data_IF_441692106954
#
_entry.id   IF_441692106954
#
_cell.length_a   1.000
_cell.length_b   1.000
_cell.length_c   1.000
_cell.angle_alpha   90.00
_cell.angle_beta   90.00
_cell.angle_gamma   90.00
#
_symmetry.space_group_name_H-M   'P 1'
#
loop_
_entity.id
_entity.type
_entity.pdbx_description
1 polymer ?
#
# COMPACT_ATOMS: atom_id res chain seq x y z
N UNK A 1 29.76 -0.28 -8.36
CA UNK A 1 28.65 -0.79 -8.71
C UNK A 1 27.27 -0.53 -8.42
N UNK A 2 26.13 -0.48 -9.50
CA UNK A 2 25.07 0.35 -9.34
C UNK A 2 24.12 -0.60 -7.82
N UNK A 3 23.77 0.28 -7.16
CA UNK A 3 22.47 -0.05 -5.81
C UNK A 3 21.68 -0.76 -6.16
N UNK A 4 21.25 -1.79 -5.66
CA UNK A 4 20.42 -2.68 -6.12
C UNK A 4 18.85 -2.49 -4.87
N UNK A 5 17.77 -2.74 -5.10
CA UNK A 5 16.72 -2.62 -4.50
C UNK A 5 16.63 -3.63 -2.84
N UNK A 6 17.62 -4.65 -3.19
CA UNK A 6 17.95 -5.23 -1.60
C UNK A 6 18.56 -4.16 -0.94
N UNK A 7 19.88 -3.20 -1.94
CA UNK A 7 20.83 -2.05 -0.67
C UNK A 7 19.68 -1.37 0.07
N UNK A 8 18.29 -0.74 -0.46
CA UNK A 8 17.50 0.58 -0.09
C UNK A 8 16.01 0.28 0.20
N UNK A 9 15.50 -0.85 -0.28
CA UNK A 9 14.27 -1.50 0.23
C UNK A 9 14.40 -1.57 1.91
N UNK A 10 13.12 -1.03 2.67
CA UNK A 10 12.73 -1.29 3.93
C UNK A 10 12.28 -2.75 3.64
N UNK A 11 13.08 -3.48 5.02
CA UNK A 11 13.09 -4.99 4.81
C UNK A 11 12.16 -5.10 6.60
N UNK A 12 11.42 -6.29 6.01
CA UNK A 12 10.29 -6.58 7.03
C UNK A 12 9.58 -5.75 7.36
N UNK A 13 8.52 -5.67 6.01
CA UNK A 13 7.60 -4.38 6.14
C UNK A 13 6.36 -5.05 6.90
N UNK A 14 5.50 -3.91 7.39
CA UNK A 14 4.24 -4.20 8.16
C UNK A 14 3.35 -5.00 6.93
N UNK A 15 2.56 -6.22 7.02
CA UNK A 15 1.84 -6.97 6.11
C UNK A 15 0.60 -7.18 6.66
N UNK A 16 -0.79 -7.86 5.68
CA UNK A 16 -1.64 -7.81 6.42
C UNK A 16 -2.33 -9.18 5.69
N UNK A 17 -3.40 -9.49 5.82
CA UNK A 17 -4.00 -10.61 5.65
C UNK A 17 -5.43 -10.60 4.65
N UNK A 18 -6.38 -11.29 3.74
CA UNK A 18 -7.16 -10.97 3.11
C UNK A 18 -8.39 -10.96 4.00
N UNK A 19 -8.32 -11.72 5.13
CA UNK A 19 -9.20 -11.56 6.30
C UNK A 19 -8.91 -10.55 7.49
N UNK A 20 -8.02 -9.22 7.68
CA UNK A 20 -8.21 -8.71 8.30
C UNK A 20 -9.03 -7.42 7.92
N UNK A 21 -9.72 -7.46 9.56
CA UNK A 21 -10.63 -6.46 9.04
C UNK A 21 -9.96 -5.00 8.30
N UNK A 22 -10.52 -4.58 7.27
CA UNK A 22 -10.03 -3.23 6.83
C UNK A 22 -9.59 -1.74 8.29
N UNK A 23 -10.93 -1.85 9.11
CA UNK A 23 -10.42 -1.00 10.33
C UNK A 23 -9.02 -0.99 10.72
N UNK A 24 -8.77 -2.39 10.66
CA UNK A 24 -7.45 -2.81 11.27
C UNK A 24 -6.23 -2.12 10.57
N UNK A 25 -6.56 -2.45 9.29
CA UNK A 25 -5.15 -1.88 8.46
C UNK A 25 -5.42 -0.42 7.82
N UNK A 26 -6.51 0.31 7.89
CA UNK A 26 -6.90 1.60 8.05
C UNK A 26 -6.33 1.63 9.50
N UNK A 27 -6.15 1.95 10.75
CA UNK A 27 -5.13 2.34 11.49
C UNK A 27 -4.39 1.84 11.23
N UNK A 28 -3.53 1.04 10.62
CA UNK A 28 -2.19 0.55 10.77
C UNK A 28 -1.29 1.88 9.72
N UNK A 29 -2.09 2.23 8.67
CA UNK A 29 -1.83 3.16 7.55
C UNK A 29 -1.58 4.70 8.19
N UNK A 30 -2.32 4.84 9.11
CA UNK A 30 -2.70 6.17 9.89
C UNK A 30 -1.30 6.20 11.34
N UNK A 31 -1.13 5.18 11.60
CA UNK A 31 -0.52 5.49 12.60
C UNK A 31 0.83 5.40 12.42
N UNK A 32 1.29 4.82 11.21
CA UNK A 32 2.39 3.99 10.92
C UNK A 32 2.89 5.26 10.13
N UNK A 33 2.41 6.45 9.68
CA UNK A 33 2.40 7.08 8.13
C UNK A 33 2.77 6.74 6.52
N UNK A 34 2.35 5.58 6.84
CA UNK A 34 2.76 4.70 5.52
C UNK A 34 1.61 4.94 4.25
N UNK A 35 1.46 4.43 3.29
CA UNK A 35 0.75 4.43 2.25
C UNK A 35 0.42 3.54 1.43
N UNK A 36 1.10 2.14 1.76
CA UNK A 36 0.40 0.69 1.53
C UNK A 36 0.62 -0.06 2.35
N UNK A 37 0.40 -1.36 2.10
CA UNK A 37 0.40 -2.69 2.86
C UNK A 37 0.45 -3.30 1.66
N UNK A 38 1.67 -4.54 1.81
CA UNK A 38 1.17 -5.76 1.26
C UNK A 38 0.52 -6.69 1.86
N UNK A 39 -0.23 -7.55 1.07
CA UNK A 39 -1.57 -8.39 1.64
C UNK A 39 -0.85 -9.56 1.62
N UNK A 40 -0.79 -10.69 2.26
CA UNK A 40 0.19 -12.32 1.61
C UNK A 40 -0.84 -13.54 2.71
N UNK A 41 -0.89 -14.52 1.94
CA UNK A 41 -1.56 -15.28 2.39
C UNK A 41 -0.54 -16.42 3.89
N UNK A 42 -1.50 -17.18 4.17
CA UNK A 42 -1.02 -18.24 5.12
C UNK A 42 0.61 -18.38 4.87
N UNK A 43 0.94 -18.68 3.78
CA UNK A 43 2.46 -18.99 3.22
C UNK A 43 3.72 -17.26 3.56
N UNK A 44 2.46 -16.26 3.76
CA UNK A 44 3.23 -14.95 3.55
C UNK A 44 3.50 -15.16 1.70
N UNK A 45 3.18 -15.22 1.58
CA UNK A 45 3.48 -15.01 -0.23
C UNK A 45 2.47 -13.72 -0.68
N UNK A 46 2.99 -12.48 -1.59
CA UNK A 46 1.99 -11.65 -2.16
C UNK A 46 1.10 -12.11 -2.74
N UNK A 47 -0.57 -11.75 -2.24
CA UNK A 47 -1.69 -11.83 -3.00
C UNK A 47 -2.24 -10.67 -3.55
N UNK A 48 -1.79 -9.74 -2.55
CA UNK A 48 -2.31 -8.06 -3.00
C UNK A 48 -1.87 -6.91 -2.76
N UNK A 49 -2.23 -5.43 -2.69
CA UNK A 49 -1.71 -5.18 -2.10
C UNK A 49 -3.21 -4.13 -1.36
N UNK A 50 -3.01 -3.23 -0.88
CA UNK A 50 -4.01 -2.09 -0.10
C UNK A 50 -3.05 -0.92 0.02
N UNK A 51 -3.69 0.08 -0.42
CA UNK A 51 -3.30 1.65 -0.33
C UNK A 51 -4.30 2.67 -0.42
N UNK A 52 -3.63 4.11 0.06
CA UNK A 52 -4.35 4.94 -0.08
C UNK A 52 -5.13 5.14 -1.19
N UNK A 53 -4.84 4.78 -2.61
CA UNK A 53 -5.81 4.80 -3.70
C UNK A 53 -6.72 4.04 -3.57
N UNK A 54 -6.25 2.56 -3.54
CA UNK A 54 -7.66 2.01 -3.36
C UNK A 54 -8.80 2.52 -2.05
N UNK A 55 -8.05 3.32 -1.25
CA UNK A 55 -9.50 3.71 -0.36
C UNK A 55 -9.90 5.08 -0.85
N UNK A 56 -9.09 5.73 -2.02
CA UNK A 56 -9.61 6.87 -2.89
C UNK A 56 -10.62 7.11 -4.16
N UNK A 57 -11.72 7.44 -3.51
CA UNK A 57 -12.90 6.95 -4.75
C UNK A 57 -13.30 8.17 -5.55
N UNK A 58 -12.38 9.28 -5.47
CA UNK A 58 -12.56 10.34 -6.27
C UNK A 58 -12.50 10.57 -8.07
N UNK A 59 -12.57 9.56 -8.37
CA UNK A 59 -12.58 9.69 -9.76
C UNK A 59 -14.32 9.19 -10.22
N UNK A 60 -14.60 8.43 -9.56
CA UNK A 60 -16.06 7.73 -9.84
C UNK A 60 -17.45 8.74 -9.74
N UNK A 61 -16.96 10.18 -9.23
CA UNK A 61 -18.04 10.96 -9.17
C UNK A 61 -18.41 10.39 -7.85
N UNK A 62 -18.53 9.35 -7.05
CA UNK A 62 -19.37 8.72 -6.16
C UNK A 62 -18.99 9.51 -5.11
N UNK A 63 -20.08 9.75 -4.16
CA UNK A 63 -19.72 9.83 -2.89
C UNK A 63 -18.32 8.74 -2.23
N UNK A 64 -17.31 9.66 -1.69
CA UNK A 64 -16.43 9.05 -0.53
C UNK A 64 -16.72 8.03 0.54
N UNK A 65 -16.46 6.76 0.81
CA UNK A 65 -16.54 6.33 1.93
C UNK A 65 -16.59 6.59 3.00
N UNK A 66 -17.21 6.30 3.93
CA UNK A 66 -16.97 6.67 5.39
C UNK A 66 -15.57 6.70 5.77
N UNK A 67 -15.09 6.00 5.47
CA UNK A 67 -13.21 5.35 6.25
C UNK A 67 -12.33 6.14 5.60
N UNK A 68 -12.53 6.64 4.19
CA UNK A 68 -11.84 7.98 3.89
C UNK A 68 -12.19 9.07 4.60
N UNK A 69 -13.46 9.44 4.88
CA UNK A 69 -13.40 10.77 5.94
C UNK A 69 -12.79 10.44 7.43
N UNK A 70 -12.81 9.37 7.77
CA UNK A 70 -11.95 8.54 8.87
C UNK A 70 -10.98 9.16 8.63
N UNK A 71 -9.79 8.88 7.60
CA UNK A 71 -8.52 8.75 7.40
C UNK A 71 -8.12 10.03 7.87
N UNK A 72 -8.77 10.83 6.70
CA UNK A 72 -8.28 12.13 6.42
C UNK A 72 -8.74 13.26 7.70
N UNK A 73 -9.29 12.33 8.51
CA UNK A 73 -10.02 13.38 9.90
C UNK A 73 -10.75 14.05 9.56
N UNK A 74 -11.49 14.15 8.72
CA UNK A 74 -12.38 14.75 8.53
C UNK A 74 -14.21 14.64 8.39
N UNK A 75 -14.61 15.03 9.27
CA UNK A 75 -15.85 14.41 9.72
C UNK A 75 -17.11 15.00 9.40
N UNK A 76 -17.45 14.75 7.62
CA UNK A 76 -18.51 15.60 6.76
C UNK A 76 -19.61 15.30 7.43
N UNK A 77 -20.34 15.95 8.36
CA UNK A 77 -21.62 15.03 8.93
C UNK A 77 -22.93 15.99 7.82
N UNK A 78 -22.66 15.75 6.82
CA UNK A 78 -24.27 16.30 5.88
C UNK A 78 -25.57 15.21 6.33
N UNK A 79 -24.86 14.37 6.45
CA UNK A 79 -26.22 13.45 7.34
C UNK A 79 -25.55 12.42 7.71
N UNK A 80 -25.78 12.43 9.16
CA UNK A 80 -25.40 11.76 10.40
C UNK A 80 -25.49 10.33 10.05
N UNK A 81 -27.13 9.95 10.35
CA UNK A 81 -27.56 8.67 9.72
C UNK A 81 -27.22 8.08 8.69
N UNK A 82 -26.96 8.32 7.48
CA UNK A 82 -26.33 8.22 6.02
C UNK A 82 -24.64 7.69 7.03
N UNK A 83 -23.82 8.23 7.30
CA UNK A 83 -23.08 9.18 7.88
C UNK A 83 -22.07 7.54 8.52
N UNK A 84 -23.33 7.31 9.39
CA UNK A 84 -22.88 6.43 10.62
C UNK A 84 -23.25 4.68 9.81
N UNK A 85 -24.22 4.45 8.96
CA UNK A 85 -24.73 3.55 8.18
C UNK A 85 -23.58 3.40 7.59
N UNK A 86 -22.54 4.62 6.58
CA UNK A 86 -21.54 4.22 5.86
C UNK A 86 -20.38 3.33 6.34
N UNK A 87 -20.22 4.24 7.38
CA UNK A 87 -18.95 3.72 8.49
C UNK A 87 -19.22 2.67 9.03
N UNK A 88 -20.31 1.81 9.39
CA UNK A 88 -20.25 0.72 9.82
C UNK A 88 -20.16 -0.51 9.05
N UNK A 89 -21.12 0.00 7.90
CA UNK A 89 -20.31 -0.89 6.26
C UNK A 89 -19.06 -0.98 6.00
N UNK A 90 -18.52 0.12 5.79
CA UNK A 90 -17.00 0.08 5.77
C UNK A 90 -15.78 -0.57 6.35
N UNK A 91 -16.19 -0.37 7.84
CA UNK A 91 -15.48 -1.01 8.85
C UNK A 91 -15.93 -2.60 8.78
N UNK A 92 -16.85 -3.28 8.62
CA UNK A 92 -17.07 -3.96 8.27
C UNK A 92 -16.20 -4.97 7.47
N UNK A 93 -15.64 -4.02 6.54
CA UNK A 93 -15.31 -5.11 5.53
C UNK A 93 -13.67 -5.59 5.86
N UNK A 94 -13.48 -6.48 4.65
CA UNK A 94 -11.96 -7.08 4.97
C UNK A 94 -10.59 -6.43 3.71
N UNK A 95 -9.74 -6.69 4.15
CA UNK A 95 -8.32 -6.33 3.09
C UNK A 95 -9.03 -6.76 1.99
N UNK A 96 -9.20 -7.62 1.87
CA UNK A 96 -9.20 -8.76 0.53
C UNK A 96 -10.55 -8.08 -0.49
N UNK A 97 -11.69 -7.68 0.24
CA UNK A 97 -12.71 -7.15 -0.62
C UNK A 97 -12.50 -5.98 -1.34
N UNK A 98 -11.17 -5.16 -0.53
CA UNK A 98 -10.69 -3.94 -1.07
C UNK A 98 -9.71 -3.66 -1.94
N UNK A 99 -8.82 -4.89 -1.61
CA UNK A 99 -7.49 -4.73 -1.99
C UNK A 99 -7.25 -4.53 -3.49
N UNK A 100 -5.90 -4.32 -4.23
CA UNK A 100 -5.82 -4.54 -5.79
C UNK A 100 -5.17 -5.71 -5.88
N UNK A 101 -5.56 -6.44 -6.52
CA UNK A 101 -5.58 -8.28 -6.62
C UNK A 101 -4.12 -7.61 -8.18
N UNK A 102 -3.20 -8.81 -7.90
CA UNK A 102 -2.05 -9.01 -8.67
C UNK A 102 -1.27 -7.66 -8.56
N UNK A 103 -0.72 -7.18 -7.75
CA UNK A 103 -0.06 -6.05 -7.46
C UNK A 103 1.32 -6.34 -8.30
N UNK A 104 2.13 -5.01 -8.80
CA UNK A 104 3.08 -5.04 -9.32
C UNK A 104 4.28 -5.22 -8.33
N UNK A 105 5.31 -6.60 -8.42
CA UNK A 105 6.41 -6.11 -7.30
C UNK A 105 7.13 -6.81 -8.46
N UNK A 106 8.55 -6.81 -7.60
CA UNK A 106 10.22 -6.87 -7.95
C UNK A 106 11.01 -8.04 -7.49
N UNK A 107 11.81 -8.17 -7.60
CA UNK A 107 13.33 -8.78 -7.25
C UNK A 107 14.23 -8.19 -6.46
N UNK A 108 14.59 -8.72 -5.26
CA UNK A 108 15.95 -7.86 -4.55
C UNK A 108 16.80 -7.27 -5.16
N UNK A 109 16.84 -8.39 -6.46
CA UNK A 109 18.80 -8.04 -6.98
C UNK A 109 18.58 -7.14 -8.71
N UNK A 110 17.31 -6.59 -8.74
CA UNK A 110 17.01 -5.43 -9.69
C UNK A 110 17.85 -4.17 -9.29
N UNK A 111 18.38 -3.57 -10.19
CA UNK A 111 18.77 -2.19 -9.70
C UNK A 111 17.54 -1.16 -9.26
N UNK A 112 18.16 0.16 -9.22
CA UNK A 112 16.99 0.66 -8.69
C UNK A 112 16.73 1.72 -10.28
N UNK A 113 17.41 1.40 -10.95
CA UNK A 113 16.99 1.86 -12.20
C UNK A 113 16.18 1.53 -13.15
N UNK A 114 16.08 -0.13 -12.65
CA UNK A 114 14.96 -0.92 -13.28
C UNK A 114 13.57 -0.25 -12.23
N UNK A 115 13.99 -0.29 -10.92
CA UNK A 115 12.60 -0.02 -9.80
C UNK A 115 11.90 1.08 -10.56
N UNK A 116 12.73 2.27 -10.85
CA UNK A 116 12.06 3.40 -11.17
C UNK A 116 11.59 3.83 -12.44
N UNK A 117 12.09 3.08 -13.53
CA UNK A 117 11.58 2.57 -14.75
C UNK A 117 10.07 1.61 -14.73
N UNK A 118 10.13 0.79 -13.60
CA UNK A 118 9.23 -0.07 -13.55
C UNK A 118 8.13 1.04 -12.97
N UNK A 119 8.20 1.53 -11.95
CA UNK A 119 7.16 2.82 -11.05
C UNK A 119 6.52 3.91 -12.24
N UNK A 120 7.56 4.21 -13.16
CA UNK A 120 7.06 5.55 -14.30
C UNK A 120 5.92 4.79 -14.88
N UNK A 121 6.74 4.05 -15.85
CA UNK A 121 6.06 3.04 -16.61
C UNK A 121 4.48 2.28 -16.51
N UNK A 122 4.04 1.90 -15.45
CA UNK A 122 3.17 1.47 -14.51
C UNK A 122 2.60 2.53 -13.38
N UNK A 123 2.80 3.87 -13.80
CA UNK A 123 2.40 4.41 -12.86
C UNK A 123 2.26 4.10 -11.31
N UNK A 124 3.41 3.21 -10.52
CA UNK A 124 3.49 2.76 -9.48
C UNK A 124 4.08 3.41 -8.51
N UNK A 125 3.86 3.90 -7.23
CA UNK A 125 4.84 4.30 -6.14
C UNK A 125 5.30 3.18 -5.23
N UNK A 126 4.93 2.27 -5.20
CA UNK A 126 5.81 1.11 -3.93
C UNK A 126 5.26 0.08 -4.94
N UNK A 127 6.54 -0.89 -4.76
CA UNK A 127 7.04 -2.17 -5.45
C UNK A 127 7.12 -2.90 -3.88
N UNK A 128 6.35 -3.97 -4.05
CA UNK A 128 6.70 -4.99 -2.71
C UNK A 128 7.57 -6.20 -3.24
N UNK A 129 9.11 -6.20 -2.54
CA UNK A 129 10.23 -6.95 -3.08
C UNK A 129 9.87 -8.21 -2.58
N UNK A 130 10.26 -9.35 -3.94
CA UNK A 130 9.41 -10.68 -3.19
C UNK A 130 10.99 -11.23 -3.55
N UNK A 131 11.16 -12.52 -2.81
CA UNK A 131 12.24 -13.41 -2.79
C UNK A 131 11.60 -14.67 -4.28
N UNK A 132 12.53 -15.31 -4.62
CA UNK A 132 12.10 -16.73 -5.75
C UNK A 132 10.82 -17.44 -5.19
N UNK A 133 10.26 -17.45 -3.97
CA UNK A 133 9.14 -18.36 -3.40
C UNK A 133 8.35 -17.47 -3.28
N UNK A 134 8.35 -16.55 -3.87
CA UNK A 134 7.08 -15.45 -3.51
C UNK A 134 6.72 -14.87 -2.70
N UNK A 135 7.76 -15.25 -1.80
CA UNK A 135 7.48 -14.20 0.00
C UNK A 135 8.02 -12.58 -0.25
N UNK A 136 6.95 -12.14 0.71
CA UNK A 136 7.33 -10.59 1.28
C UNK A 136 8.85 -10.74 1.86
N UNK A 137 9.94 -9.82 1.34
CA UNK A 137 10.88 -9.48 2.08
C UNK A 137 10.90 -8.14 2.41
N UNK A 138 10.51 -7.19 1.24
CA UNK A 138 10.59 -6.02 1.68
C UNK A 138 9.54 -5.00 0.74
N UNK A 139 9.74 -3.62 1.23
CA UNK A 139 8.90 -2.90 0.11
C UNK A 139 9.73 -1.91 0.02
N UNK A 140 9.76 -1.32 -1.62
CA UNK A 140 10.32 -0.44 -2.11
C UNK A 140 9.36 1.05 -2.46
N UNK A 141 9.69 2.18 -2.26
CA UNK A 141 8.91 3.34 -2.61
C UNK A 141 9.68 4.88 -3.49
N UNK A 142 9.07 5.35 -3.96
CA UNK A 142 9.61 6.93 -4.74
C UNK A 142 10.76 7.11 -3.50
N UNK A 143 10.02 7.54 -2.43
CA UNK A 143 11.14 8.37 -1.44
C UNK A 143 12.38 7.26 -1.39
N UNK A 144 11.99 6.32 -0.65
CA UNK A 144 13.49 5.66 -0.74
C UNK A 144 14.52 5.76 -2.20
N UNK A 145 13.95 6.02 -3.22
CA UNK A 145 14.95 5.89 -4.65
C UNK A 145 15.27 7.45 -4.59
N UNK A 146 14.61 8.27 -4.19
CA UNK A 146 15.04 9.78 -3.86
C UNK A 146 16.09 9.74 -2.76
N UNK A 147 15.80 9.31 -2.04
CA UNK A 147 16.76 9.42 -0.77
C UNK A 147 18.21 8.63 -0.98
N UNK A 148 18.32 7.43 -1.29
CA UNK A 148 19.42 6.68 -2.13
C UNK A 148 19.45 7.71 -3.50
N UNK A 149 19.20 8.72 -4.20
CA UNK A 149 20.09 8.98 -5.29
C UNK A 149 20.50 10.52 -4.39
N UNK A 150 19.77 10.89 -3.64
CA UNK A 150 20.53 12.26 -3.22
C UNK A 150 22.13 11.79 -2.02
N UNK A 151 21.93 10.27 -1.39
CA UNK A 151 23.24 10.43 -0.68
C UNK A 151 24.76 9.61 -1.41
N UNK A 152 24.11 9.53 -2.96
CA UNK A 152 24.96 8.98 -3.67
C UNK A 152 25.70 9.90 -4.53
N UNK A 153 25.63 11.44 -4.37
CA UNK A 153 26.01 12.86 -4.70
C UNK A 153 27.13 13.20 -3.83
N UNK A 154 27.77 12.55 -3.26
CA UNK A 154 28.79 12.68 -2.70
C UNK A 154 30.20 12.68 -3.42
#
# INVERSE_FOLDING_TARGET
>A
MPKTVADVMSRDPIVVREETPLKEAIQILAERHISGLPVVDDLGKLVGIISETDLMWQETGVTPPAYIMFLDSVIYLKNPATYERDLHKALGQTVGEVMSKNPIAISPEKTLREAATIMHDRSVHRLPVLEGTGQVIGILTRGDIIRAMAASQD
#
